data_IF_566004008364
#
_entry.id   IF_566004008364
#
_cell.length_a   1.000
_cell.length_b   1.000
_cell.length_c   1.000
_cell.angle_alpha   90.00
_cell.angle_beta   90.00
_cell.angle_gamma   90.00
#
_symmetry.space_group_name_H-M   'P 1'
#
loop_
_entity.id
_entity.type
_entity.pdbx_description
1 polymer ?
#
# COMPACT_ATOMS: atom_id res chain seq x y z
N UNK A 1 2.48 -9.01 4.96
CA UNK A 1 1.81 -8.04 5.50
C UNK A 1 1.05 -8.08 6.91
N UNK A 2 1.59 -7.06 8.02
CA UNK A 2 1.20 -7.67 9.47
C UNK A 2 0.74 -6.18 9.82
N UNK A 3 -0.63 -5.90 9.79
CA UNK A 3 -0.41 -4.66 10.64
C UNK A 3 -1.77 -4.57 11.74
N UNK A 4 -2.02 -4.83 12.24
CA UNK A 4 -2.77 -5.56 13.17
C UNK A 4 -2.19 -4.43 14.46
N UNK A 5 -3.11 -4.34 15.16
CA UNK A 5 -2.81 -3.31 16.40
C UNK A 5 -1.98 -4.31 17.72
N UNK A 6 -2.23 -5.59 18.12
CA UNK A 6 -1.84 -6.56 18.82
C UNK A 6 -0.54 -7.18 18.37
N UNK A 7 -0.06 -7.14 16.98
CA UNK A 7 1.76 -7.86 16.62
C UNK A 7 2.56 -7.05 16.98
N UNK A 8 3.25 -8.17 17.54
CA UNK A 8 4.51 -8.06 18.55
C UNK A 8 5.80 -8.20 17.76
N UNK A 9 7.11 -7.71 18.53
CA UNK A 9 8.45 -8.15 17.55
C UNK A 9 8.43 -9.57 17.65
N UNK A 10 7.94 -10.63 17.95
CA UNK A 10 8.27 -11.85 17.80
C UNK A 10 7.21 -12.24 16.34
N UNK A 11 6.30 -11.58 15.76
CA UNK A 11 5.46 -11.42 14.78
C UNK A 11 6.11 -10.86 13.68
N UNK A 12 6.70 -9.77 13.89
CA UNK A 12 7.42 -9.15 12.83
C UNK A 12 8.50 -10.00 12.29
N UNK A 13 9.65 -10.39 13.51
CA UNK A 13 10.95 -11.20 13.41
C UNK A 13 9.89 -12.54 12.40
N UNK A 14 8.94 -13.21 12.56
CA UNK A 14 8.38 -14.17 11.52
C UNK A 14 7.86 -13.81 10.65
N UNK A 15 7.74 -12.83 10.51
CA UNK A 15 6.91 -11.96 8.94
C UNK A 15 8.16 -11.71 8.31
N UNK A 16 9.55 -11.29 8.69
CA UNK A 16 10.98 -10.94 7.54
C UNK A 16 11.23 -11.83 7.65
N UNK A 17 11.33 -13.46 8.46
CA UNK A 17 11.78 -14.95 8.27
C UNK A 17 11.55 -15.46 7.26
N UNK A 18 9.94 -14.93 6.81
CA UNK A 18 8.96 -15.44 6.00
C UNK A 18 9.44 -14.89 4.62
N UNK A 19 9.73 -13.54 4.58
CA UNK A 19 9.82 -12.47 3.49
C UNK A 19 10.86 -12.92 2.67
N UNK A 20 12.10 -13.36 3.64
CA UNK A 20 13.44 -13.89 3.22
C UNK A 20 13.52 -15.18 2.47
N UNK A 21 12.29 -15.99 3.24
CA UNK A 21 12.26 -17.50 2.73
C UNK A 21 12.15 -17.77 1.11
N UNK A 22 10.66 -16.99 1.09
CA UNK A 22 10.09 -16.84 -0.06
C UNK A 22 10.37 -15.56 -1.00
N UNK A 23 11.28 -15.22 -0.33
CA UNK A 23 11.93 -13.87 -1.71
C UNK A 23 10.86 -12.94 -2.27
N UNK A 24 9.93 -12.52 -1.19
CA UNK A 24 8.70 -11.71 -1.29
C UNK A 24 9.33 -10.17 -1.35
N UNK A 25 8.57 -9.46 -2.07
CA UNK A 25 9.18 -7.74 -2.05
C UNK A 25 9.35 -7.28 -1.57
N UNK A 26 8.31 -7.20 -0.38
CA UNK A 26 8.86 -6.43 0.90
C UNK A 26 7.74 -6.70 2.05
N UNK A 27 8.43 -6.44 3.43
CA UNK A 27 7.32 -6.53 4.49
C UNK A 27 6.60 -5.20 4.33
N UNK A 28 5.51 -5.15 4.88
CA UNK A 28 4.50 -4.15 5.48
C UNK A 28 3.70 -4.19 6.57
N UNK A 29 4.58 -3.36 7.61
CA UNK A 29 4.14 -3.34 8.88
C UNK A 29 3.98 -1.52 9.45
N UNK A 30 3.20 -1.47 10.49
CA UNK A 30 3.03 -0.28 11.15
C UNK A 30 4.69 0.48 11.84
N UNK A 31 4.38 1.57 11.29
CA UNK A 31 5.69 2.86 11.91
C UNK A 31 6.91 2.60 12.66
N UNK A 32 6.05 1.70 14.41
CA UNK A 32 6.85 2.07 15.15
C UNK A 32 7.85 -0.04 14.81
N UNK A 33 7.40 -0.19 14.26
CA UNK A 33 8.35 -1.66 13.82
C UNK A 33 9.77 -1.23 12.82
N UNK A 34 9.53 -0.34 12.22
CA UNK A 34 10.45 -0.13 10.81
C UNK A 34 11.75 -0.17 11.35
N UNK A 35 12.42 0.59 12.44
CA UNK A 35 13.97 0.25 12.29
C UNK A 35 13.96 -1.00 12.70
N UNK A 36 12.94 -2.34 13.32
CA UNK A 36 13.52 -3.35 13.94
C UNK A 36 13.40 -3.96 12.94
N UNK A 37 12.38 -3.89 11.97
CA UNK A 37 12.29 -4.98 10.72
C UNK A 37 13.23 -4.54 9.76
N UNK A 38 13.84 -3.19 9.45
CA UNK A 38 15.27 -2.51 8.56
C UNK A 38 16.29 -3.61 9.11
N UNK A 39 16.82 -3.55 10.49
CA UNK A 39 17.95 -4.52 10.89
C UNK A 39 17.56 -5.81 10.95
N UNK A 40 16.60 -6.49 10.65
CA UNK A 40 16.45 -8.23 10.53
C UNK A 40 16.50 -8.30 9.05
N UNK A 41 16.03 -7.08 8.07
CA UNK A 41 16.21 -7.38 6.45
C UNK A 41 17.66 -6.82 6.03
N UNK A 42 18.54 -6.55 6.72
CA UNK A 42 20.12 -6.50 6.26
C UNK A 42 20.25 -7.02 5.35
N UNK A 43 20.60 -6.37 4.22
CA UNK A 43 21.50 -7.56 2.94
C UNK A 43 20.24 -8.51 2.62
N UNK A 44 18.95 -9.05 2.70
CA UNK A 44 18.46 -9.57 2.31
C UNK A 44 17.64 -9.20 0.70
N UNK A 45 17.74 -7.79 0.69
CA UNK A 45 16.66 -7.28 -0.68
C UNK A 45 15.50 -7.44 -0.04
N UNK A 46 14.87 -7.92 0.20
CA UNK A 46 13.42 -7.67 1.30
C UNK A 46 13.49 -6.48 1.77
N UNK A 47 12.41 -5.21 1.11
CA UNK A 47 11.79 -4.22 1.03
C UNK A 47 11.28 -3.58 2.28
N UNK A 48 10.98 -2.92 3.44
CA UNK A 48 10.48 -2.39 4.45
C UNK A 48 9.72 -1.49 4.20
N UNK A 49 8.20 -2.12 4.01
CA UNK A 49 7.13 -0.88 3.83
C UNK A 49 6.38 -0.43 5.11
N UNK A 50 6.06 0.88 5.00
CA UNK A 50 5.38 1.34 6.13
C UNK A 50 4.41 1.73 5.83
N UNK A 51 2.65 2.40 6.81
CA UNK A 51 2.25 3.05 6.23
C UNK A 51 2.11 4.55 6.90
N UNK A 52 1.45 5.50 6.17
CA UNK A 52 1.06 6.56 6.58
C UNK A 52 -0.22 7.11 6.77
N UNK A 53 -0.71 7.69 7.72
CA UNK A 53 -2.18 8.38 7.86
C UNK A 53 -3.32 7.25 7.73
N UNK A 54 -2.55 5.96 7.79
CA UNK A 54 -3.32 4.51 7.96
C UNK A 54 -4.28 4.27 9.82
N UNK A 55 -5.29 3.80 9.40
CA UNK A 55 -6.30 3.38 7.99
C UNK A 55 -7.17 4.68 7.48
N UNK A 56 -7.22 5.47 8.35
CA UNK A 56 -8.76 6.40 8.33
C UNK A 56 -8.11 7.64 7.49
N UNK A 57 -6.73 8.16 7.27
CA UNK A 57 -6.42 8.82 6.25
C UNK A 57 -6.82 10.39 6.58
N UNK A 58 -7.63 10.55 7.76
CA UNK A 58 -8.61 11.83 8.42
C UNK A 58 -7.55 12.73 9.70
N UNK A 59 -6.07 12.47 9.40
CA UNK A 59 -5.09 12.88 10.36
C UNK A 59 -4.87 14.27 9.00
N UNK A 60 -4.29 15.41 10.40
CA UNK A 60 -3.58 16.70 9.71
C UNK A 60 -2.36 16.28 8.80
N UNK A 61 -2.51 17.18 7.34
CA UNK A 61 -1.25 17.20 6.41
C UNK A 61 0.21 17.06 7.14
N UNK A 62 0.47 18.03 8.29
CA UNK A 62 1.37 18.36 8.78
C UNK A 62 1.57 16.66 9.48
N UNK A 63 0.73 16.37 10.24
CA UNK A 63 0.94 14.88 10.77
C UNK A 63 1.03 13.86 10.14
N UNK A 64 0.99 13.53 9.17
CA UNK A 64 0.87 12.75 7.90
C UNK A 64 2.33 12.80 7.13
N UNK A 65 2.66 13.94 7.03
CA UNK A 65 4.41 14.90 6.89
C UNK A 65 5.06 14.15 7.50
N UNK A 66 5.10 14.41 9.06
CA UNK A 66 5.92 13.94 9.94
C UNK A 66 6.36 12.89 10.59
N UNK A 67 4.39 12.06 10.29
CA UNK A 67 4.83 10.45 10.30
C UNK A 67 5.97 10.16 8.89
N UNK A 68 5.75 10.56 7.50
CA UNK A 68 6.24 9.84 7.02
C UNK A 68 7.90 9.95 6.42
N UNK A 69 8.23 11.43 7.01
CA UNK A 69 9.95 11.90 7.52
C UNK A 69 10.57 11.06 8.46
N UNK A 70 9.20 10.40 9.71
CA UNK A 70 10.08 10.02 10.82
C UNK A 70 10.45 7.98 10.35
N UNK A 71 9.55 7.60 9.51
CA UNK A 71 9.31 6.40 9.04
C UNK A 71 10.58 6.34 7.89
N UNK A 72 10.73 7.13 6.98
CA UNK A 72 11.82 7.43 5.61
C UNK A 72 13.24 7.15 6.83
N UNK A 73 13.53 8.44 7.83
CA UNK A 73 14.46 8.09 8.61
C UNK A 73 14.74 6.91 9.42
N UNK A 74 13.62 5.89 10.03
CA UNK A 74 14.15 4.92 10.46
C UNK A 74 14.06 3.70 9.36
N UNK A 75 14.20 4.42 7.95
CA UNK A 75 14.75 3.09 7.58
C UNK A 75 13.96 2.27 6.33
N UNK A 76 12.36 3.25 6.29
CA UNK A 76 11.45 2.31 5.64
C UNK A 76 12.07 2.74 4.16
N UNK A 77 11.62 1.96 2.89
CA UNK A 77 12.30 2.25 1.26
C UNK A 77 10.87 2.06 0.79
N UNK A 78 9.80 1.96 0.98
CA UNK A 78 8.07 2.22 0.92
C UNK A 78 7.37 3.05 1.74
N UNK A 79 6.36 4.15 0.99
CA UNK A 79 5.30 4.34 1.84
C UNK A 79 4.11 3.86 1.10
N UNK A 80 3.12 3.71 2.36
CA UNK A 80 1.48 3.30 1.72
C UNK A 80 0.79 4.79 2.45
N UNK A 81 0.53 5.92 2.26
CA UNK A 81 -0.64 6.46 2.44
C UNK A 81 -1.95 6.52 2.09
N UNK A 82 -2.45 6.71 3.38
CA UNK A 82 -4.72 6.64 3.14
C UNK A 82 -4.53 8.33 2.67
N UNK A 83 -5.10 8.55 1.61
CA UNK A 83 -5.88 9.69 1.04
C UNK A 83 -6.86 10.64 2.29
N UNK A 84 -6.85 11.66 2.41
CA UNK A 84 -8.53 11.89 3.27
C UNK A 84 -9.54 11.73 1.80
N UNK A 85 -9.94 10.28 2.63
CA UNK A 85 -11.25 9.95 2.44
C UNK A 85 -12.11 11.18 2.06
N UNK A 86 -12.60 12.27 3.13
CA UNK A 86 -13.89 12.59 3.28
C UNK A 86 -14.10 13.95 2.25
N UNK A 87 -12.62 14.41 2.30
CA UNK A 87 -12.53 15.58 0.84
C UNK A 87 -12.19 15.00 -0.36
N UNK A 88 -12.26 13.44 -0.77
CA UNK A 88 -12.23 13.08 -2.04
C UNK A 88 -13.66 13.02 -2.17
N UNK A 89 -14.71 12.70 -0.76
CA UNK A 89 -15.69 12.52 -1.26
C UNK A 89 -16.51 13.84 -1.24
N UNK A 90 -16.13 14.95 -0.67
CA UNK A 90 -16.38 16.56 -0.78
C UNK A 90 -16.35 16.76 -2.23
N UNK A 91 -15.49 16.02 -3.11
CA UNK A 91 -14.87 16.50 -4.76
C UNK A 91 -13.66 18.04 -4.30
N UNK A 92 -13.24 18.20 -2.89
CA UNK A 92 -12.03 19.10 -2.78
C UNK A 92 -11.00 18.37 -2.79
N UNK A 93 -10.86 17.76 -4.58
CA UNK A 93 -9.64 17.18 -5.58
C UNK A 93 -8.33 17.94 -5.24
N UNK A 94 -8.39 19.19 -5.21
CA UNK A 94 -7.32 20.40 -5.08
C UNK A 94 -6.62 20.13 -3.48
N UNK A 95 -6.89 19.63 -2.45
CA UNK A 95 -6.97 19.36 -1.43
C UNK A 95 -6.19 18.30 -0.96
N UNK A 96 -6.74 17.32 -1.84
CA UNK A 96 -6.89 15.70 -1.71
C UNK A 96 -5.12 15.96 -2.61
N UNK A 97 -4.74 16.39 -3.83
CA UNK A 97 -3.87 16.72 -4.48
C UNK A 97 -2.32 17.25 -3.78
N UNK A 98 -2.94 18.44 -2.98
CA UNK A 98 -2.28 19.13 -2.92
C UNK A 98 -1.27 18.16 -0.96
N UNK A 99 -2.68 17.23 -0.75
CA UNK A 99 -1.77 16.62 0.22
C UNK A 99 -0.78 15.47 -0.16
N UNK A 100 -1.25 14.88 -1.64
CA UNK A 100 -0.20 13.93 -2.18
C UNK A 100 0.70 14.61 -2.45
N UNK A 101 0.25 15.80 -2.61
CA UNK A 101 1.99 16.00 -3.61
C UNK A 101 2.94 16.57 -2.42
N UNK A 102 2.54 17.38 -1.54
CA UNK A 102 3.39 17.49 -0.14
C UNK A 102 3.92 16.45 0.45
N UNK A 103 3.30 15.49 0.51
CA UNK A 103 3.74 13.88 0.58
C UNK A 103 4.95 13.25 0.19
N UNK A 104 4.75 13.40 -1.39
CA UNK A 104 5.64 13.11 -2.36
C UNK A 104 6.94 14.14 -1.63
N UNK A 105 6.81 15.32 -2.01
CA UNK A 105 8.18 16.03 -1.92
C UNK A 105 8.87 16.18 -0.78
N UNK A 106 8.16 15.87 0.31
CA UNK A 106 8.70 15.65 2.16
C UNK A 106 9.38 14.47 1.76
N UNK A 107 9.65 13.09 1.47
CA UNK A 107 10.01 11.85 1.18
C UNK A 107 10.44 12.26 -0.20
N UNK A 108 11.57 12.56 -0.37
CA UNK A 108 12.24 12.20 -1.51
C UNK A 108 13.05 10.46 -1.63
N UNK A 109 13.20 10.36 -2.90
CA UNK A 109 13.86 8.88 -2.71
C UNK A 109 12.93 7.73 -2.20
N UNK A 110 11.75 7.80 -1.61
CA UNK A 110 10.81 6.38 -1.57
C UNK A 110 9.92 6.43 -3.11
N UNK A 111 9.53 5.16 -2.69
CA UNK A 111 8.01 4.73 -3.51
C UNK A 111 7.22 5.21 -2.44
N UNK A 112 6.18 5.57 -3.08
CA UNK A 112 4.85 6.30 -2.83
C UNK A 112 3.97 5.53 -3.37
N UNK A 113 2.87 4.79 -2.52
CA UNK A 113 1.77 4.39 -2.68
C UNK A 113 0.48 4.96 -2.42
N UNK A 114 -0.54 5.28 -3.29
CA UNK A 114 -1.57 6.39 -2.49
C UNK A 114 -2.82 5.47 -2.56
N UNK A 115 -3.14 5.08 -1.37
CA UNK A 115 -4.38 4.30 -0.60
C UNK A 115 -5.61 5.16 -1.11
N UNK A 116 -6.41 4.87 -2.43
CA UNK A 116 -7.30 5.42 -2.27
C UNK A 116 -8.73 5.05 -1.37
N UNK A 117 -8.87 3.93 -0.87
CA UNK A 117 -9.68 3.57 -0.39
C UNK A 117 -11.02 2.87 -1.36
N UNK A 118 -10.66 2.33 -2.26
CA UNK A 118 -11.93 1.91 -3.09
C UNK A 118 -13.34 1.87 -2.76
N UNK A 119 -13.53 0.80 -1.42
CA UNK A 119 -14.71 0.51 -0.83
C UNK A 119 -15.90 1.94 -0.24
N UNK A 120 -15.11 3.33 -0.22
CA UNK A 120 -15.95 4.37 0.00
C UNK A 120 -16.49 5.13 -0.75
N UNK A 121 -15.66 4.98 -2.30
CA UNK A 121 -15.76 5.77 -3.36
C UNK A 121 -16.58 5.27 -4.57
N UNK A 122 -17.45 6.42 -5.32
CA UNK A 122 -17.69 5.45 -6.50
C UNK A 122 -17.03 5.75 -7.90
N UNK A 123 -17.27 5.00 -8.68
CA UNK A 123 -16.23 4.99 -9.71
C UNK A 123 -15.63 6.57 -10.60
N UNK A 124 -16.72 7.59 -10.68
CA UNK A 124 -15.87 8.82 -10.83
C UNK A 124 -14.84 9.30 -10.14
N UNK A 125 -15.19 8.91 -8.95
CA UNK A 125 -14.06 9.41 -7.50
C UNK A 125 -12.97 8.93 -7.53
N UNK A 126 -13.20 7.06 -7.91
CA UNK A 126 -11.68 6.41 -8.29
C UNK A 126 -11.45 7.17 -9.54
N UNK A 127 -11.81 6.99 -10.22
CA UNK A 127 -10.54 7.50 -11.72
C UNK A 127 -10.74 8.69 -10.87
N UNK A 128 -11.17 10.01 -10.21
CA UNK A 128 -10.21 11.10 -9.94
C UNK A 128 -9.80 11.37 -9.12
N UNK A 129 -9.67 10.57 -8.26
CA UNK A 129 -8.29 9.97 -7.51
C UNK A 129 -6.85 9.40 -7.41
N UNK A 130 -7.22 8.62 -9.06
CA UNK A 130 -6.17 7.65 -9.45
C UNK A 130 -5.41 9.01 -10.10
N UNK A 131 -5.86 9.55 -11.10
CA UNK A 131 -5.65 11.05 -11.95
C UNK A 131 -5.11 11.67 -10.75
N UNK A 132 -5.26 12.20 -9.69
CA UNK A 132 -4.93 13.13 -8.73
C UNK A 132 -3.91 12.56 -7.97
N UNK A 133 -3.47 11.45 -7.69
CA UNK A 133 -2.29 10.91 -7.29
C UNK A 133 -1.06 10.91 -8.49
N UNK A 134 -1.82 10.28 -9.72
CA UNK A 134 -0.62 9.98 -10.64
C UNK A 134 0.13 11.77 -10.83
N UNK A 135 -0.80 12.55 -11.10
CA UNK A 135 -0.18 14.13 -11.13
C UNK A 135 0.28 14.42 -10.21
N UNK A 136 -0.18 14.15 -9.10
CA UNK A 136 0.90 14.43 -7.75
C UNK A 136 1.93 13.89 -7.36
N UNK A 137 2.67 12.99 -8.46
CA UNK A 137 3.75 12.43 -8.31
C UNK A 137 3.79 11.08 -7.57
N UNK A 138 2.87 10.15 -7.27
CA UNK A 138 2.62 8.97 -6.84
C UNK A 138 3.33 8.32 -7.59
N UNK A 139 4.23 7.24 -7.05
CA UNK A 139 4.37 5.73 -8.14
C UNK A 139 3.57 4.71 -8.38
N UNK A 140 2.63 4.55 -7.15
CA UNK A 140 1.39 3.46 -7.46
C UNK A 140 0.22 4.34 -6.31
N UNK A 141 -1.31 3.50 -7.39
CA UNK A 141 -2.34 3.40 -6.68
C UNK A 141 -2.64 2.46 -5.57
N UNK A 142 -3.18 1.98 -5.01
CA UNK A 142 -3.20 1.01 -4.15
C UNK A 142 -4.86 1.23 -3.34
N UNK A 143 -5.65 -0.14 -3.98
CA UNK A 143 -6.89 -0.08 -3.58
C UNK A 143 -7.07 -0.02 -2.29
N UNK A 144 -6.81 -1.05 -1.54
CA UNK A 144 -7.59 -0.86 0.32
C UNK A 144 -6.56 -0.56 1.48
N UNK A 145 -7.34 -0.74 2.24
CA UNK A 145 -6.55 -0.72 3.79
C UNK A 145 -6.39 -1.78 4.32
N UNK A 146 -7.80 -2.45 3.94
CA UNK A 146 -8.08 -3.83 4.67
C UNK A 146 -8.79 -3.47 6.09
N UNK A 147 -9.15 -2.44 6.71
CA UNK A 147 -9.61 -1.85 7.58
C UNK A 147 -11.19 -1.38 7.08
N UNK A 148 -11.12 -0.58 5.98
CA UNK A 148 -12.02 -0.39 5.77
C UNK A 148 -13.90 -1.60 5.28
N UNK A 149 -14.82 -1.65 4.96
CA UNK A 149 -16.07 -2.61 4.91
C UNK A 149 -15.71 -3.67 3.41
N UNK A 150 -14.97 -3.12 3.06
CA UNK A 150 -14.78 -3.93 1.47
C UNK A 150 -13.31 -3.69 0.96
N UNK A 151 -12.49 -5.07 0.46
CA UNK A 151 -11.15 -5.15 0.09
C UNK A 151 -10.72 -4.92 -1.25
N UNK A 152 -9.65 -5.33 -2.46
CA UNK A 152 -10.03 -5.08 -3.82
C UNK A 152 -10.85 -5.76 -4.48
N UNK A 153 -11.09 -5.29 -5.42
CA UNK A 153 -12.08 -5.75 -6.42
C UNK A 153 -11.42 -5.83 -7.55
N UNK A 154 -11.51 -6.80 -8.68
CA UNK A 154 -10.83 -7.15 -9.49
C UNK A 154 -11.24 -5.89 -11.26
N UNK A 155 -12.72 -5.59 -10.94
CA UNK A 155 -13.15 -4.44 -11.22
C UNK A 155 -12.32 -3.15 -11.37
N UNK A 156 -11.90 -2.63 -10.40
CA UNK A 156 -11.61 -1.82 -9.60
C UNK A 156 -9.64 -1.66 -9.85
N UNK A 157 -9.36 -2.40 -10.08
CA UNK A 157 -8.01 -2.65 -10.45
C UNK A 157 -8.08 -2.27 -12.03
N UNK A 158 -8.97 -3.13 -13.15
CA UNK A 158 -8.80 -2.28 -14.29
C UNK A 158 -8.80 -1.73 -14.93
N UNK A 159 -10.25 -0.86 -14.08
CA UNK A 159 -10.41 0.89 -13.88
C UNK A 159 -9.28 1.60 -13.72
N UNK A 160 -8.36 1.32 -12.58
CA UNK A 160 -7.39 2.21 -12.23
C UNK A 160 -5.98 1.77 -13.19
N UNK A 161 -5.94 0.66 -14.02
CA UNK A 161 -5.10 0.50 -15.24
C UNK A 161 -5.46 1.07 -15.91
N UNK A 162 -6.64 1.48 -17.03
CA UNK A 162 -6.95 2.13 -17.90
C UNK A 162 -6.90 3.65 -17.62
N UNK A 163 -7.42 4.31 -16.53
CA UNK A 163 -7.60 5.23 -16.19
C UNK A 163 -6.09 6.05 -15.97
N UNK A 164 -4.94 5.22 -15.77
CA UNK A 164 -3.38 5.51 -15.34
C UNK A 164 -3.03 5.69 -16.84
N UNK A 165 -3.50 4.91 -18.03
CA UNK A 165 -2.69 4.14 -18.51
C UNK A 165 -1.48 3.38 -18.47
N UNK A 166 -1.40 2.87 -17.15
CA UNK A 166 -0.25 2.39 -16.86
C UNK A 166 0.64 2.97 -16.96
N UNK A 167 1.10 4.06 -16.46
CA UNK A 167 2.03 4.79 -16.20
C UNK A 167 2.59 4.60 -14.65
N UNK A 168 1.69 4.58 -13.79
CA UNK A 168 2.45 4.38 -12.51
C UNK A 168 1.86 2.70 -12.12
N UNK A 169 2.54 2.18 -10.88
CA UNK A 169 2.23 0.52 -10.33
C UNK A 169 0.41 0.63 -9.69
N UNK A 170 0.14 -0.43 -9.74
CA UNK A 170 -0.94 -0.45 -9.06
C UNK A 170 -1.14 -1.86 -7.96
N UNK A 171 -1.14 -1.16 -6.79
CA UNK A 171 -1.11 -2.68 -5.45
C UNK A 171 -2.67 -2.41 -4.84
N UNK A 172 -3.10 -4.31 -5.12
CA UNK A 172 -4.63 -4.65 -5.27
C UNK A 172 -3.80 -5.48 -3.73
N UNK A 173 -4.79 -4.87 -2.66
CA UNK A 173 -4.65 -5.03 -1.04
C UNK A 173 -6.24 -5.29 -0.96
N UNK A 174 -6.23 -5.96 0.55
CA UNK A 174 -8.06 -6.75 1.18
C UNK A 174 -8.42 -7.64 0.62
N UNK A 175 -8.60 -8.86 1.30
CA UNK A 175 -9.52 -10.03 0.51
C UNK A 175 -8.51 -10.60 -0.18
N UNK A 176 -7.09 -10.47 -0.01
CA UNK A 176 -6.39 -11.83 -1.44
C UNK A 176 -6.22 -12.49 -0.58
N UNK A 177 -6.45 -14.20 -1.01
CA UNK A 177 -6.41 -15.17 0.11
C UNK A 177 -5.39 -16.59 -0.67
N UNK A 178 -5.70 -16.69 -1.69
CA UNK A 178 -5.52 -17.92 -2.54
C UNK A 178 -4.99 -16.92 -3.99
N UNK A 179 -4.03 -18.26 -4.57
CA UNK A 179 -3.23 -18.16 -5.97
C UNK A 179 -4.37 -17.64 -6.77
N UNK A 180 -5.61 -18.26 -6.87
CA UNK A 180 -6.50 -17.70 -7.92
C UNK A 180 -6.83 -16.04 -7.55
N UNK A 181 -7.08 -15.63 -6.79
CA UNK A 181 -7.39 -14.18 -6.76
C UNK A 181 -6.09 -13.59 -6.36
N UNK A 182 -4.59 -13.63 -6.65
CA UNK A 182 -3.63 -12.98 -7.16
C UNK A 182 -3.50 -13.50 -8.42
N UNK A 183 -3.70 -14.25 -9.51
CA UNK A 183 -3.68 -14.07 -10.98
C UNK A 183 -4.75 -13.51 -11.40
N UNK A 184 -5.77 -13.14 -10.87
CA UNK A 184 -7.13 -12.66 -11.18
C UNK A 184 -6.51 -11.29 -11.18
N UNK A 185 -6.10 -10.48 -9.96
CA UNK A 185 -5.55 -8.92 -9.93
C UNK A 185 -4.33 -9.03 -10.83
N UNK A 186 -3.00 -9.61 -10.53
CA UNK A 186 -2.24 -9.72 -12.19
C UNK A 186 -3.13 -9.40 -13.09
N UNK A 187 -3.54 -9.85 -13.75
CA UNK A 187 -4.44 -10.44 -14.68
C UNK A 187 -5.22 -8.72 -14.83
N UNK A 188 -5.97 -8.37 -14.45
CA UNK A 188 -6.94 -6.97 -14.40
C UNK A 188 -5.32 -5.93 -14.22
N UNK A 189 -4.31 -5.93 -14.00
CA UNK A 189 -2.98 -4.63 -13.98
C UNK A 189 -2.50 -4.55 -13.02
N UNK A 190 -2.65 -5.37 -11.61
CA UNK A 190 -2.00 -5.27 -10.47
C UNK A 190 -0.40 -5.66 -10.93
N UNK A 191 0.57 -4.59 -10.67
CA UNK A 191 1.81 -4.72 -10.45
C UNK A 191 2.28 -5.60 -8.97
N UNK A 192 1.42 -5.03 -8.40
CA UNK A 192 1.65 -5.48 -6.55
C UNK A 192 0.42 -6.16 -5.98
N UNK A 193 0.52 -7.10 -4.77
CA UNK A 193 -0.46 -7.78 -3.97
C UNK A 193 0.24 -7.37 -2.64
N UNK A 194 -1.02 -6.77 -2.25
CA UNK A 194 -0.49 -6.72 -0.56
C UNK A 194 -1.49 -7.71 -0.10
N UNK A 195 -1.19 -8.61 0.87
CA UNK A 195 -1.61 -9.56 1.36
C UNK A 195 -1.10 -10.04 2.73
N UNK A 196 -1.54 -10.96 3.98
CA UNK A 196 -1.43 -11.28 4.78
C UNK A 196 -1.10 -12.98 4.77
N UNK A 197 -1.86 -13.58 3.86
CA UNK A 197 -1.76 -14.82 3.32
C UNK A 197 -1.02 -15.68 2.44
N UNK A 198 0.39 -14.74 2.68
CA UNK A 198 1.55 -14.91 1.50
C UNK A 198 1.81 -16.22 0.95
N UNK A 199 2.19 -17.05 2.70
CA UNK A 199 2.36 -18.30 3.09
C UNK A 199 1.70 -19.40 2.49
N UNK A 200 0.08 -18.65 2.71
CA UNK A 200 -0.74 -19.85 2.17
C UNK A 200 -0.83 -20.25 0.44
N UNK A 201 -0.72 -18.49 -0.04
CA UNK A 201 -0.28 -18.31 -1.49
C UNK A 201 0.84 -19.16 -2.18
N UNK A 202 1.71 -19.14 -1.48
CA UNK A 202 3.01 -19.67 -1.98
C UNK A 202 2.93 -21.28 -2.21
N UNK A 203 2.64 -22.15 -1.24
CA UNK A 203 1.87 -23.36 -0.92
C UNK A 203 1.04 -23.94 -1.92
N UNK A 204 0.13 -23.03 -2.41
CA UNK A 204 -0.30 -23.02 -3.32
C UNK A 204 -0.22 -23.10 -4.97
N UNK A 205 1.12 -22.21 -4.93
CA UNK A 205 2.10 -22.44 -5.96
C UNK A 205 3.09 -23.85 -6.08
N UNK A 206 3.65 -24.04 -4.97
CA UNK A 206 4.66 -25.44 -4.72
C UNK A 206 3.49 -26.68 -5.22
N UNK A 207 2.31 -26.49 -5.07
CA UNK A 207 1.54 -27.91 -5.57
C UNK A 207 1.16 -27.47 -6.93
N UNK A 208 1.43 -26.52 -7.82
CA UNK A 208 1.24 -26.62 -8.99
C UNK A 208 2.26 -27.40 -10.10
N UNK A 209 3.46 -26.97 -9.42
CA UNK A 209 4.91 -27.97 -10.09
C UNK A 209 4.90 -29.07 -9.81
#
# INVERSE_FOLDING_TARGET
TLLRPDATEKDIEALCCEAIRHNFHAVCINPCFVPFAKKLLKSSGVKVCTVVGFPLGAISLKTKIFEAMEAMLDGADELDMVINIGEARAGHWDSVRKEISNFVIATPRIVHKIIIETCYLTDDEKIRASLTAMDAGAEFIKTSTGFGPAGAVVRDVAMIKETTGGKIGIKASGGIRTLKDVLSFVEAGATRIGTSAGLNIMKEVSLRD
#
